data_IF_884201622761
#
_entry.id   IF_884201622761
#
_cell.length_a   1.000
_cell.length_b   1.000
_cell.length_c   1.000
_cell.angle_alpha   90.00
_cell.angle_beta   90.00
_cell.angle_gamma   90.00
#
_symmetry.space_group_name_H-M   'P 1'
#
loop_
_entity.id
_entity.type
_entity.pdbx_description
1 polymer ?
#
# COMPACT_ATOMS: atom_id res chain seq x y z
N UNK A 1 28.50 -72.81 -49.35
CA UNK A 1 27.23 -72.21 -49.02
C UNK A 1 27.12 -70.62 -49.47
N UNK A 2 26.66 -70.22 -50.88
CA UNK A 2 25.81 -69.52 -51.67
C UNK A 2 25.27 -68.36 -50.65
N UNK A 3 26.26 -67.50 -50.46
CA UNK A 3 25.53 -65.69 -50.04
C UNK A 3 24.35 -65.50 -51.21
N UNK A 4 23.62 -64.79 -50.26
CA UNK A 4 22.23 -64.22 -51.02
C UNK A 4 22.47 -63.58 -51.80
N UNK A 5 23.73 -63.23 -52.90
CA UNK A 5 23.53 -62.51 -54.03
C UNK A 5 24.82 -63.39 -54.60
N UNK A 6 24.98 -65.03 -54.46
CA UNK A 6 25.64 -65.43 -55.05
C UNK A 6 26.95 -65.20 -55.21
N UNK A 7 27.96 -65.13 -54.23
CA UNK A 7 29.34 -64.61 -53.63
C UNK A 7 29.33 -65.54 -52.94
N UNK A 8 31.12 -66.44 -53.22
CA UNK A 8 31.29 -67.71 -52.33
C UNK A 8 31.37 -67.35 -50.63
N UNK A 9 30.39 -67.96 -49.76
CA UNK A 9 30.38 -68.09 -48.51
C UNK A 9 32.08 -67.92 -47.71
N UNK A 10 32.58 -67.41 -47.42
CA UNK A 10 33.98 -67.71 -46.59
C UNK A 10 33.35 -68.67 -45.63
N UNK A 11 34.41 -70.06 -45.18
CA UNK A 11 34.43 -70.81 -44.44
C UNK A 11 34.92 -70.61 -42.75
N UNK A 12 33.79 -69.93 -41.92
CA UNK A 12 34.16 -69.23 -41.19
C UNK A 12 35.30 -70.32 -39.79
N UNK A 13 36.52 -70.98 -40.61
CA UNK A 13 37.61 -71.87 -39.91
C UNK A 13 38.42 -71.22 -39.37
N UNK A 14 38.60 -69.68 -40.40
CA UNK A 14 39.84 -68.69 -39.73
C UNK A 14 39.57 -68.16 -40.16
N UNK A 15 38.52 -67.16 -39.01
CA UNK A 15 38.08 -66.05 -38.00
C UNK A 15 37.83 -66.29 -36.91
N UNK A 16 38.76 -65.70 -35.92
CA UNK A 16 38.40 -66.07 -34.72
C UNK A 16 37.48 -64.78 -34.42
N UNK A 17 36.21 -65.34 -33.65
CA UNK A 17 34.64 -64.39 -33.04
C UNK A 17 35.28 -63.00 -32.51
N UNK A 18 34.76 -61.90 -32.73
CA UNK A 18 35.00 -61.24 -31.59
C UNK A 18 34.31 -61.45 -29.98
N UNK A 19 33.19 -62.28 -30.18
CA UNK A 19 32.89 -62.29 -28.88
C UNK A 19 32.44 -63.77 -29.00
N UNK A 20 31.67 -64.81 -28.05
CA UNK A 20 30.98 -65.95 -27.59
C UNK A 20 29.90 -65.87 -27.01
N UNK A 21 28.87 -66.53 -27.46
CA UNK A 21 27.57 -66.54 -26.40
C UNK A 21 27.20 -67.96 -26.03
N UNK A 22 26.37 -68.14 -24.75
CA UNK A 22 26.31 -69.64 -23.81
C UNK A 22 25.78 -70.52 -25.17
N UNK A 23 24.72 -69.67 -25.58
CA UNK A 23 24.07 -70.53 -26.99
C UNK A 23 24.92 -71.11 -27.85
N UNK A 24 26.06 -71.17 -27.62
CA UNK A 24 27.26 -71.29 -28.87
C UNK A 24 27.01 -70.68 -30.02
N UNK A 25 26.57 -69.12 -30.19
CA UNK A 25 25.81 -68.14 -31.25
C UNK A 25 27.93 -67.65 -31.09
N UNK A 26 28.41 -66.92 -32.35
CA UNK A 26 29.78 -66.24 -32.29
C UNK A 26 29.22 -65.25 -32.98
N UNK A 27 29.56 -64.17 -32.42
CA UNK A 27 29.29 -62.37 -33.01
C UNK A 27 30.87 -61.97 -33.70
N UNK A 28 30.49 -61.32 -35.07
CA UNK A 28 31.80 -61.26 -35.68
C UNK A 28 31.53 -59.56 -36.01
N UNK A 29 32.53 -58.79 -35.92
CA UNK A 29 32.61 -57.27 -36.80
C UNK A 29 33.02 -57.19 -37.84
N UNK A 30 31.95 -56.79 -38.84
CA UNK A 30 32.85 -56.11 -39.71
C UNK A 30 33.24 -57.56 -40.88
N UNK A 31 32.95 -58.83 -41.18
CA UNK A 31 33.33 -59.57 -41.81
C UNK A 31 34.22 -59.15 -43.21
N UNK A 32 35.06 -59.55 -44.08
CA UNK A 32 35.85 -59.13 -44.90
C UNK A 32 35.21 -58.90 -46.33
N UNK A 33 33.90 -60.15 -46.06
CA UNK A 33 32.91 -59.60 -47.16
C UNK A 33 32.15 -58.41 -47.37
N UNK A 34 32.04 -57.94 -46.40
CA UNK A 34 31.21 -56.62 -46.45
C UNK A 34 31.91 -55.09 -46.27
N UNK A 35 33.41 -55.18 -46.24
CA UNK A 35 34.25 -53.92 -46.30
C UNK A 35 34.52 -53.19 -47.68
N UNK A 36 33.46 -53.85 -48.50
CA UNK A 36 33.62 -53.15 -49.57
C UNK A 36 32.18 -51.68 -49.68
N UNK A 37 31.27 -52.20 -48.63
CA UNK A 37 30.18 -51.56 -48.55
C UNK A 37 30.50 -50.04 -47.70
N UNK A 38 31.27 -49.99 -46.89
CA UNK A 38 31.62 -48.64 -46.26
C UNK A 38 30.90 -48.84 -45.10
N UNK A 39 29.67 -50.01 -44.65
CA UNK A 39 28.82 -50.01 -43.84
C UNK A 39 29.52 -51.52 -42.88
N UNK A 40 29.28 -50.88 -41.10
CA UNK A 40 29.79 -51.78 -40.44
C UNK A 40 28.73 -52.39 -40.23
N UNK A 41 29.02 -54.00 -40.26
CA UNK A 41 28.03 -54.75 -39.69
C UNK A 41 28.68 -55.63 -38.77
N UNK A 42 27.16 -56.50 -38.13
CA UNK A 42 27.22 -57.49 -36.94
C UNK A 42 27.00 -58.97 -37.49
N UNK A 43 27.74 -59.62 -38.20
CA UNK A 43 26.94 -60.92 -38.18
C UNK A 43 27.19 -62.36 -36.88
N UNK A 44 26.11 -62.28 -36.80
CA UNK A 44 25.80 -63.44 -36.01
C UNK A 44 25.68 -64.82 -36.29
N UNK A 45 27.15 -65.42 -35.68
CA UNK A 45 27.00 -67.30 -36.31
C UNK A 45 26.06 -68.24 -35.33
N UNK A 46 25.40 -68.88 -35.52
CA UNK A 46 25.06 -69.77 -34.72
C UNK A 46 25.33 -71.64 -35.41
N UNK A 47 25.95 -72.38 -34.29
CA UNK A 47 26.86 -73.28 -35.17
C UNK A 47 27.61 -73.52 -36.58
N UNK A 48 27.34 -74.67 -37.28
CA UNK A 48 28.05 -73.93 -38.02
C UNK A 48 27.09 -72.91 -39.60
N UNK A 49 26.50 -72.30 -39.20
CA UNK A 49 25.78 -70.79 -40.11
C UNK A 49 25.54 -69.95 -39.64
N UNK A 50 25.96 -68.64 -40.46
CA UNK A 50 25.14 -67.51 -40.36
C UNK A 50 23.95 -67.19 -40.59
N UNK A 51 23.69 -66.82 -39.01
CA UNK A 51 22.10 -66.82 -39.03
C UNK A 51 21.59 -65.06 -39.55
N UNK A 52 22.30 -64.29 -39.54
CA UNK A 52 21.75 -62.98 -39.79
C UNK A 52 23.39 -61.91 -40.10
N UNK A 53 23.51 -61.12 -41.06
CA UNK A 53 24.19 -59.93 -40.85
C UNK A 53 23.64 -58.72 -41.60
N UNK A 54 23.49 -58.12 -40.73
CA UNK A 54 22.80 -57.06 -40.00
C UNK A 54 23.62 -55.67 -39.88
N UNK A 55 23.61 -54.87 -41.22
CA UNK A 55 24.37 -53.54 -41.22
C UNK A 55 23.98 -52.59 -40.61
N UNK A 56 24.85 -51.79 -39.52
CA UNK A 56 24.48 -51.46 -38.49
C UNK A 56 23.97 -50.10 -38.86
N UNK A 57 22.82 -49.95 -39.44
CA UNK A 57 22.33 -48.22 -39.67
C UNK A 57 22.65 -47.35 -38.64
N UNK A 58 23.40 -46.29 -39.19
CA UNK A 58 23.62 -45.26 -37.91
C UNK A 58 22.16 -44.93 -37.82
N UNK A 59 21.71 -45.07 -36.70
CA UNK A 59 20.35 -44.33 -35.81
C UNK A 59 21.20 -42.88 -36.37
N UNK A 60 20.20 -42.02 -37.23
CA UNK A 60 20.53 -40.58 -37.05
C UNK A 60 19.77 -40.22 -35.98
N UNK A 61 19.93 -40.67 -34.48
CA UNK A 61 19.51 -39.24 -33.55
C UNK A 61 19.78 -38.21 -34.04
N UNK A 62 19.18 -37.22 -34.00
CA UNK A 62 19.27 -35.40 -34.47
C UNK A 62 20.21 -35.35 -32.82
N UNK A 63 21.24 -34.52 -32.92
CA UNK A 63 22.38 -34.50 -32.28
C UNK A 63 21.21 -34.85 -30.54
N UNK A 64 21.71 -35.93 -29.96
CA UNK A 64 20.94 -36.28 -28.55
C UNK A 64 22.31 -35.29 -27.54
N UNK A 65 22.17 -34.78 -26.93
CA UNK A 65 23.04 -34.51 -25.72
C UNK A 65 23.93 -35.43 -24.72
N UNK A 66 23.78 -36.24 -25.43
CA UNK A 66 24.70 -37.45 -24.87
C UNK A 66 25.49 -38.51 -25.64
N UNK A 67 26.46 -38.68 -25.07
CA UNK A 67 26.62 -40.05 -26.08
C UNK A 67 26.58 -41.33 -25.90
N UNK A 68 27.01 -42.50 -26.56
CA UNK A 68 26.24 -44.02 -26.51
C UNK A 68 27.69 -44.51 -26.42
N UNK A 69 27.51 -45.67 -26.21
CA UNK A 69 28.47 -47.18 -26.48
C UNK A 69 27.68 -48.27 -26.18
N UNK A 70 27.49 -49.41 -26.87
CA UNK A 70 27.11 -50.32 -26.80
C UNK A 70 28.17 -51.52 -26.74
N UNK A 71 27.81 -52.26 -25.94
CA UNK A 71 29.20 -53.51 -25.23
C UNK A 71 28.66 -54.64 -25.10
N UNK A 72 29.39 -55.45 -25.74
CA UNK A 72 28.82 -57.00 -25.61
C UNK A 72 30.01 -57.56 -24.76
N UNK A 73 29.25 -58.73 -23.89
CA UNK A 73 30.01 -59.46 -23.00
C UNK A 73 30.70 -60.73 -23.90
N UNK A 74 31.46 -61.14 -23.41
CA UNK A 74 32.29 -62.66 -23.96
C UNK A 74 31.85 -63.59 -22.32
N UNK A 75 30.79 -64.56 -22.97
CA UNK A 75 30.41 -64.92 -21.48
C UNK A 75 31.38 -66.54 -21.18
N UNK A 76 32.35 -66.63 -22.11
CA UNK A 76 33.72 -67.66 -21.56
C UNK A 76 34.59 -67.43 -21.24
N UNK A 77 35.26 -66.15 -21.63
CA UNK A 77 36.49 -65.02 -21.21
C UNK A 77 36.01 -64.12 -20.06
N UNK A 78 34.76 -63.71 -20.29
CA UNK A 78 34.22 -62.50 -19.17
C UNK A 78 34.24 -61.60 -19.98
N UNK A 79 35.25 -60.90 -20.85
CA UNK A 79 35.86 -60.11 -21.20
C UNK A 79 34.45 -58.83 -21.92
N UNK A 80 34.40 -57.57 -22.01
CA UNK A 80 33.29 -56.81 -22.76
C UNK A 80 34.29 -56.22 -23.75
N UNK A 81 33.75 -56.15 -24.44
CA UNK A 81 34.15 -55.32 -26.30
C UNK A 81 33.36 -54.46 -26.12
N UNK A 82 33.93 -53.22 -27.12
CA UNK A 82 32.77 -52.53 -27.93
C UNK A 82 32.54 -52.69 -28.76
N UNK A 83 30.97 -52.82 -29.22
CA UNK A 83 30.29 -53.27 -30.33
C UNK A 83 30.39 -52.38 -31.07
N UNK A 84 29.31 -50.84 -30.64
CA UNK A 84 29.11 -50.02 -31.62
C UNK A 84 29.01 -48.23 -30.17
N UNK A 85 29.24 -47.44 -30.91
CA UNK A 85 29.39 -46.26 -30.39
C UNK A 85 30.89 -45.86 -30.27
N UNK A 86 30.38 -44.43 -29.75
CA UNK A 86 31.70 -43.67 -29.35
C UNK A 86 32.81 -44.31 -27.99
N UNK A 87 33.92 -44.42 -28.05
CA UNK A 87 34.71 -44.86 -26.92
C UNK A 87 34.22 -44.00 -25.74
N UNK A 88 34.22 -44.49 -24.31
CA UNK A 88 34.10 -43.87 -23.45
C UNK A 88 35.18 -43.31 -22.42
N UNK A 89 35.29 -42.23 -22.06
CA UNK A 89 36.44 -41.67 -21.30
C UNK A 89 37.46 -42.53 -20.53
N UNK A 90 38.68 -42.36 -20.88
CA UNK A 90 39.40 -43.37 -20.16
C UNK A 90 39.66 -44.04 -18.88
N UNK A 91 39.28 -45.03 -17.69
CA UNK A 91 39.31 -45.12 -16.32
C UNK A 91 37.10 -45.07 -15.88
N UNK A 92 36.73 -45.08 -17.33
CA UNK A 92 35.30 -45.77 -17.04
C UNK A 92 35.50 -46.84 -16.95
N UNK A 93 34.20 -47.70 -15.49
CA UNK A 93 34.39 -48.54 -15.20
C UNK A 93 33.76 -49.79 -16.49
N UNK A 94 33.37 -50.92 -16.86
CA UNK A 94 33.21 -51.92 -17.35
C UNK A 94 31.11 -52.14 -16.98
N UNK A 95 30.60 -51.52 -17.45
CA UNK A 95 29.44 -51.29 -17.29
C UNK A 95 28.63 -52.85 -17.97
N UNK A 96 28.33 -53.78 -16.76
CA UNK A 96 27.78 -54.54 -16.71
C UNK A 96 26.61 -54.98 -16.53
N UNK A 97 26.03 -54.46 -15.78
CA UNK A 97 24.60 -54.25 -15.63
C UNK A 97 23.79 -53.01 -15.64
N UNK A 98 22.22 -53.53 -15.32
CA UNK A 98 21.63 -51.71 -15.07
C UNK A 98 21.91 -50.67 -13.76
N UNK A 99 22.06 -49.56 -14.48
CA UNK A 99 22.14 -48.73 -13.43
C UNK A 99 22.97 -47.50 -13.51
N UNK A 100 22.47 -46.27 -12.89
CA UNK A 100 22.86 -44.71 -13.08
C UNK A 100 24.19 -44.86 -11.96
N UNK A 101 25.27 -44.12 -13.30
CA UNK A 101 26.80 -44.16 -12.22
C UNK A 101 27.53 -42.34 -12.87
N UNK A 102 27.71 -41.76 -11.29
CA UNK A 102 28.16 -40.60 -11.79
C UNK A 102 29.92 -40.38 -11.20
N UNK A 103 30.62 -40.60 -12.19
CA UNK A 103 32.24 -40.43 -12.02
C UNK A 103 32.47 -38.98 -12.62
N UNK A 104 33.30 -38.69 -11.51
CA UNK A 104 33.73 -36.97 -11.60
C UNK A 104 32.98 -36.06 -12.52
N UNK A 105 33.08 -35.28 -13.21
CA UNK A 105 31.86 -34.50 -14.22
C UNK A 105 31.03 -35.63 -14.95
N UNK A 106 31.40 -36.50 -15.26
CA UNK A 106 30.46 -37.78 -16.36
C UNK A 106 29.42 -38.06 -15.81
N UNK A 107 28.42 -38.17 -16.26
CA UNK A 107 26.97 -39.36 -15.71
C UNK A 107 26.86 -40.24 -16.90
N UNK A 108 26.64 -41.73 -16.04
CA UNK A 108 26.71 -42.83 -16.80
C UNK A 108 24.99 -43.14 -16.62
N UNK A 109 24.46 -43.63 -17.63
CA UNK A 109 23.37 -44.70 -17.55
C UNK A 109 23.57 -45.78 -18.33
N UNK A 110 23.46 -47.03 -17.60
CA UNK A 110 23.43 -48.09 -18.38
C UNK A 110 21.77 -48.81 -18.53
N UNK A 111 21.52 -49.49 -19.59
CA UNK A 111 20.25 -50.65 -19.62
C UNK A 111 21.23 -51.70 -20.41
N UNK A 112 20.82 -52.85 -19.82
CA UNK A 112 21.51 -54.18 -20.22
C UNK A 112 20.36 -55.26 -21.07
N UNK A 113 20.26 -55.78 -22.08
CA UNK A 113 19.29 -57.07 -22.65
C UNK A 113 19.66 -57.88 -21.68
N UNK A 114 18.88 -58.58 -21.10
CA UNK A 114 19.14 -60.11 -20.41
C UNK A 114 18.74 -61.24 -21.48
N UNK A 115 18.26 -61.07 -22.90
CA UNK A 115 18.11 -61.81 -23.84
C UNK A 115 19.84 -62.20 -24.68
N UNK A 116 20.68 -60.90 -24.74
CA UNK A 116 21.86 -60.68 -25.82
C UNK A 116 22.90 -60.38 -25.13
N UNK A 117 23.45 -60.06 -24.02
CA UNK A 117 24.24 -59.67 -23.31
C UNK A 117 24.76 -58.97 -23.76
N UNK A 118 24.21 -57.64 -24.11
CA UNK A 118 23.95 -56.73 -25.11
C UNK A 118 24.01 -55.47 -24.00
N UNK A 119 24.82 -54.23 -23.02
CA UNK A 119 24.40 -53.29 -22.43
C UNK A 119 24.75 -51.77 -23.22
N UNK A 120 23.43 -51.26 -23.41
CA UNK A 120 24.05 -49.92 -23.97
C UNK A 120 23.79 -48.98 -23.03
N UNK A 121 25.30 -48.30 -22.62
CA UNK A 121 25.44 -47.04 -22.03
C UNK A 121 25.29 -45.82 -22.25
N UNK A 122 24.63 -44.94 -21.80
CA UNK A 122 24.78 -42.95 -22.60
C UNK A 122 25.89 -42.86 -21.48
N UNK A 123 26.32 -41.35 -21.92
CA UNK A 123 27.03 -40.73 -21.22
C UNK A 123 27.32 -39.10 -21.46
N UNK A 124 26.83 -38.07 -20.55
CA UNK A 124 27.42 -36.80 -20.67
C UNK A 124 28.13 -36.42 -19.88
N UNK A 125 28.18 -34.65 -19.46
CA UNK A 125 29.05 -33.98 -18.68
C UNK A 125 28.05 -32.73 -18.59
N UNK A 126 27.99 -32.47 -17.40
CA UNK A 126 26.89 -30.87 -17.12
C UNK A 126 27.43 -29.73 -18.01
N UNK A 127 28.51 -29.73 -18.21
CA UNK A 127 28.81 -28.46 -19.29
C UNK A 127 28.36 -28.76 -20.54
N UNK A 128 28.19 -29.73 -21.37
CA UNK A 128 27.53 -30.21 -22.70
C UNK A 128 26.08 -30.36 -22.52
N UNK A 129 25.82 -30.72 -21.79
CA UNK A 129 23.95 -30.11 -21.13
C UNK A 129 23.76 -28.92 -21.56
N UNK A 130 24.19 -27.80 -20.23
CA UNK A 130 24.29 -26.69 -20.43
C UNK A 130 24.69 -25.64 -21.62
N UNK A 131 25.70 -26.40 -22.65
CA UNK A 131 26.08 -25.58 -23.89
C UNK A 131 24.54 -26.24 -25.20
N UNK A 132 24.77 -27.29 -24.86
CA UNK A 132 23.46 -28.05 -25.92
C UNK A 132 22.25 -26.98 -25.91
N UNK A 133 22.08 -27.28 -24.53
CA UNK A 133 20.19 -26.55 -24.02
C UNK A 133 20.54 -24.84 -23.31
N UNK A 134 21.77 -24.09 -23.81
CA UNK A 134 22.04 -22.68 -23.49
C UNK A 134 20.84 -22.18 -23.64
N UNK A 135 20.09 -21.69 -24.91
CA UNK A 135 19.20 -21.12 -25.21
C UNK A 135 18.04 -21.26 -24.42
N UNK A 136 17.89 -22.46 -24.35
CA UNK A 136 16.16 -22.81 -23.29
C UNK A 136 16.85 -22.51 -21.65
N UNK A 137 17.68 -22.40 -21.41
CA UNK A 137 18.24 -21.93 -20.23
C UNK A 137 18.35 -20.34 -20.03
N UNK A 138 18.66 -20.17 -20.92
CA UNK A 138 18.66 -18.68 -21.19
C UNK A 138 17.27 -17.98 -21.05
N UNK A 139 16.53 -18.98 -21.90
CA UNK A 139 15.35 -18.24 -21.78
C UNK A 139 14.25 -18.17 -20.48
N UNK A 140 14.44 -19.31 -19.99
CA UNK A 140 14.18 -19.96 -18.56
C UNK A 140 14.65 -18.52 -17.40
N UNK A 141 15.73 -18.20 -17.43
CA UNK A 141 16.55 -17.47 -16.79
C UNK A 141 15.85 -15.98 -17.00
N UNK A 142 15.53 -15.59 -18.28
CA UNK A 142 14.80 -14.65 -19.09
C UNK A 142 13.40 -14.35 -18.38
N UNK A 143 12.79 -15.39 -18.55
CA UNK A 143 11.16 -15.60 -18.56
C UNK A 143 11.30 -15.48 -16.43
N UNK A 144 11.56 -15.74 -15.80
CA UNK A 144 11.84 -15.73 -14.26
C UNK A 144 12.33 -14.01 -13.91
N UNK A 145 12.87 -14.01 -14.45
CA UNK A 145 13.75 -12.48 -14.31
C UNK A 145 12.77 -11.38 -14.92
N UNK A 146 12.02 -11.79 -15.55
CA UNK A 146 10.28 -10.87 -16.27
C UNK A 146 9.17 -10.89 -15.30
N UNK A 147 9.01 -12.35 -15.09
CA UNK A 147 7.99 -12.52 -14.10
C UNK A 147 8.33 -11.75 -12.44
N UNK A 148 9.62 -11.99 -12.07
CA UNK A 148 10.22 -11.50 -10.76
C UNK A 148 10.16 -10.25 -10.74
N UNK A 149 10.58 -9.36 -11.67
CA UNK A 149 10.70 -8.11 -11.93
C UNK A 149 9.03 -7.60 -11.99
N UNK A 150 8.14 -8.25 -12.60
CA UNK A 150 6.65 -7.82 -12.57
C UNK A 150 6.24 -7.83 -11.51
N UNK A 151 6.27 -8.91 -10.70
CA UNK A 151 5.40 -9.01 -9.53
C UNK A 151 6.21 -7.75 -8.02
N UNK A 152 7.57 -7.77 -8.12
CA UNK A 152 8.14 -6.82 -7.39
C UNK A 152 7.65 -5.38 -7.63
N UNK A 153 7.79 -4.72 -8.99
CA UNK A 153 7.05 -3.77 -9.64
C UNK A 153 5.13 -3.31 -8.69
N UNK A 154 4.28 -4.83 -9.09
CA UNK A 154 3.07 -4.79 -8.62
C UNK A 154 3.64 -4.39 -6.98
N UNK A 155 3.97 -5.28 -6.32
CA UNK A 155 3.97 -5.00 -4.70
C UNK A 155 4.53 -3.56 -4.72
N UNK A 156 5.62 -3.39 -5.15
CA UNK A 156 6.23 -1.95 -4.64
C UNK A 156 4.74 -0.75 -5.11
N UNK A 157 3.77 -0.95 -6.17
CA UNK A 157 3.02 -0.14 -6.87
C UNK A 157 1.83 0.06 -5.41
N UNK A 158 1.56 -1.23 -5.11
CA UNK A 158 0.52 -1.47 -4.10
C UNK A 158 1.28 -1.05 -2.40
N UNK A 159 2.27 -1.19 -2.46
CA UNK A 159 2.97 -0.98 -1.16
C UNK A 159 2.92 1.01 -1.47
N UNK A 160 3.29 1.84 -2.38
CA UNK A 160 3.17 3.14 -2.61
C UNK A 160 1.50 3.62 -2.80
N UNK A 161 0.93 2.59 -3.23
CA UNK A 161 -0.96 3.22 -2.88
C UNK A 161 -0.94 3.27 -1.96
N UNK A 162 -0.37 2.17 -0.74
CA UNK A 162 -1.33 1.67 0.41
C UNK A 162 -0.68 2.69 1.44
N UNK A 163 0.53 3.12 1.23
CA UNK A 163 1.36 4.47 1.85
C UNK A 163 0.63 6.04 1.86
N UNK A 164 -0.22 6.21 0.56
CA UNK A 164 -0.64 7.41 0.53
C UNK A 164 -1.26 8.14 1.41
N UNK A 165 -0.77 9.38 1.73
CA UNK A 165 -1.38 10.20 2.76
C UNK A 165 -3.03 9.98 2.87
N UNK A 166 -3.26 9.85 1.71
CA UNK A 166 -4.90 10.04 1.37
C UNK A 166 -5.65 8.39 2.26
N UNK A 167 -4.32 7.09 2.14
CA UNK A 167 -5.65 6.43 2.33
C UNK A 167 -5.02 5.58 3.71
N UNK A 168 -3.92 6.59 4.81
CA UNK A 168 -3.43 6.58 5.68
C UNK A 168 -4.71 7.66 6.14
N UNK A 169 -5.27 8.42 5.78
CA UNK A 169 -6.29 9.37 6.60
C UNK A 169 -7.48 8.64 6.49
N UNK A 170 -7.98 8.03 5.54
CA UNK A 170 -9.20 7.38 5.45
C UNK A 170 -9.36 6.08 6.37
N UNK A 171 -8.06 5.73 6.55
CA UNK A 171 -7.88 4.44 7.60
C UNK A 171 -8.33 5.13 9.24
N UNK A 172 -7.78 6.40 9.61
CA UNK A 172 -7.75 6.79 10.62
C UNK A 172 -8.93 7.64 10.51
N UNK A 173 -9.72 7.62 9.91
CA UNK A 173 -11.08 8.16 10.01
C UNK A 173 -11.83 6.49 10.37
N UNK A 174 -11.85 5.65 9.51
CA UNK A 174 -12.37 4.69 9.86
C UNK A 174 -11.91 3.94 10.88
N UNK A 175 -11.14 4.15 11.50
CA UNK A 175 -10.38 3.65 12.64
C UNK A 175 -10.48 4.41 14.14
N UNK A 176 -11.57 5.53 13.99
CA UNK A 176 -11.34 6.77 14.91
C UNK A 176 -9.66 7.41 15.53
N UNK A 177 -8.44 7.00 14.68
CA UNK A 177 -7.48 7.48 15.09
C UNK A 177 -7.33 9.30 14.29
N UNK A 178 -8.29 9.75 13.63
CA UNK A 178 -8.11 11.25 13.83
C UNK A 178 -8.47 11.65 15.53
N UNK A 179 -7.99 12.64 15.55
CA UNK A 179 -8.00 13.22 17.14
C UNK A 179 -8.92 14.31 16.97
N UNK A 180 -9.64 14.66 18.02
CA UNK A 180 -10.75 16.00 18.44
C UNK A 180 -9.78 16.67 19.62
N UNK A 181 -8.95 17.73 19.65
CA UNK A 181 -9.01 18.71 20.45
C UNK A 181 -9.98 19.84 20.93
N UNK A 182 -9.91 20.36 22.03
CA UNK A 182 -11.04 21.63 22.09
C UNK A 182 -10.27 23.05 22.57
N UNK A 183 -9.93 23.91 22.15
CA UNK A 183 -9.68 24.89 22.52
C UNK A 183 -11.06 26.14 22.67
N UNK A 184 -10.47 26.67 24.44
CA UNK A 184 -11.91 27.47 24.96
C UNK A 184 -11.68 28.80 24.21
N UNK A 185 -13.56 28.53 24.67
CA UNK A 185 -13.98 30.53 23.87
C UNK A 185 -14.51 30.59 25.33
N UNK A 186 -13.82 32.05 25.64
CA UNK A 186 -14.36 32.83 26.55
C UNK A 186 -15.11 34.09 26.73
N UNK A 187 -15.96 34.41 26.93
CA UNK A 187 -16.85 35.46 27.00
C UNK A 187 -15.84 36.86 28.02
N UNK A 188 -15.61 38.00 27.40
CA UNK A 188 -14.90 38.49 27.32
C UNK A 188 -15.13 39.77 28.18
N UNK A 189 -16.67 39.80 28.59
CA UNK A 189 -17.15 40.62 29.93
C UNK A 189 -16.99 40.28 30.80
N UNK A 190 -17.42 38.66 31.05
CA UNK A 190 -17.63 37.62 32.06
C UNK A 190 -16.00 36.98 32.79
N UNK A 191 -15.18 37.08 31.66
CA UNK A 191 -14.41 36.05 31.99
C UNK A 191 -14.41 34.35 31.79
N UNK A 192 -15.73 34.13 31.58
CA UNK A 192 -16.03 32.67 32.02
C UNK A 192 -15.80 31.92 30.49
N UNK A 193 -15.97 30.95 30.36
CA UNK A 193 -15.50 29.67 29.48
C UNK A 193 -16.87 29.26 29.41
N UNK A 194 -17.66 29.73 28.07
CA UNK A 194 -18.74 29.70 27.46
C UNK A 194 -18.69 28.85 26.17
N UNK A 195 -17.71 28.23 25.86
CA UNK A 195 -17.98 26.75 25.00
C UNK A 195 -16.42 26.77 24.62
N UNK A 196 -16.37 26.07 23.34
CA UNK A 196 -15.33 25.66 23.11
C UNK A 196 -15.05 25.54 21.30
N UNK A 197 -14.24 25.45 20.45
CA UNK A 197 -13.79 24.96 19.40
C UNK A 197 -13.24 23.68 19.19
N UNK A 198 -14.02 22.56 18.67
CA UNK A 198 -13.44 21.64 17.98
C UNK A 198 -12.42 21.44 17.13
N UNK A 199 -11.32 21.23 16.73
CA UNK A 199 -10.24 21.00 16.18
C UNK A 199 -9.48 19.47 16.13
N UNK A 200 -9.94 19.54 15.04
CA UNK A 200 -9.15 18.27 13.92
C UNK A 200 -7.92 17.95 14.57
N UNK A 201 -6.88 16.84 14.75
CA UNK A 201 -5.60 16.58 14.91
C UNK A 201 -5.20 14.77 13.73
N UNK A 202 -4.07 15.07 13.22
CA UNK A 202 -4.19 13.73 12.82
C UNK A 202 -2.64 13.86 13.08
N UNK A 203 -2.33 12.47 13.02
CA UNK A 203 -0.38 12.46 12.95
C UNK A 203 -1.05 10.51 12.09
N UNK A 204 0.26 11.14 10.99
CA UNK A 204 0.47 9.75 9.94
C UNK A 204 1.14 8.69 10.60
N UNK A 205 0.91 7.70 9.76
CA UNK A 205 1.44 6.58 10.03
C UNK A 205 3.03 6.37 10.34
N UNK A 206 4.16 7.27 9.86
CA UNK A 206 5.19 7.61 10.02
C UNK A 206 5.32 8.31 11.50
N UNK A 207 4.31 8.74 12.28
CA UNK A 207 3.95 9.68 13.33
C UNK A 207 4.30 11.21 13.47
N UNK A 208 4.02 11.58 12.19
CA UNK A 208 4.65 13.18 11.68
C UNK A 208 2.67 13.81 12.09
N UNK A 209 3.09 14.80 12.06
CA UNK A 209 1.60 15.50 12.79
C UNK A 209 1.76 16.54 11.48
N UNK A 210 0.36 16.46 11.08
CA UNK A 210 -0.27 16.91 9.23
C UNK A 210 -1.24 17.67 9.95
N UNK A 211 -0.61 18.69 9.50
CA UNK A 211 -1.39 20.68 9.36
C UNK A 211 -2.85 20.15 9.05
N UNK A 212 -4.22 20.44 9.93
CA UNK A 212 -5.40 20.50 9.19
C UNK A 212 -5.45 20.92 7.96
N UNK A 213 -5.33 22.19 7.80
CA UNK A 213 -5.81 23.00 6.33
C UNK A 213 -5.35 21.51 5.10
N UNK A 214 -3.74 21.12 5.29
CA UNK A 214 -3.44 19.98 4.63
C UNK A 214 -4.47 19.14 4.45
N UNK A 215 -4.51 18.11 5.05
CA UNK A 215 -5.72 17.07 5.10
C UNK A 215 -6.99 17.50 5.13
N UNK A 216 -7.35 17.96 5.47
CA UNK A 216 -8.96 18.70 5.14
C UNK A 216 -9.09 19.17 3.52
N UNK A 217 -8.04 19.79 3.31
CA UNK A 217 -7.92 20.41 1.76
C UNK A 217 -8.24 18.89 0.99
N UNK A 218 -7.11 17.75 1.39
CA UNK A 218 -6.82 17.02 0.74
C UNK A 218 -8.54 15.86 0.62
N UNK A 219 -8.76 16.18 1.57
CA UNK A 219 -10.43 15.29 1.92
C UNK A 219 -11.19 16.13 1.17
N UNK A 220 -11.58 17.49 0.50
CA UNK A 220 -12.12 17.50 -0.05
C UNK A 220 -12.09 17.71 -1.24
N UNK A 221 -11.10 17.68 -2.21
CA UNK A 221 -10.53 17.53 -2.94
C UNK A 221 -10.33 16.21 -3.86
N UNK A 222 -10.41 15.24 -2.88
CA UNK A 222 -10.97 13.74 -3.37
C UNK A 222 -12.30 13.36 -2.83
N UNK A 223 -13.13 14.22 -2.21
CA UNK A 223 -14.40 14.15 -2.10
C UNK A 223 -15.11 13.41 -0.75
N UNK A 224 -14.18 13.35 0.36
CA UNK A 224 -14.46 12.68 1.64
C UNK A 224 -14.23 13.49 2.85
N UNK A 225 -14.33 14.65 2.58
CA UNK A 225 -13.83 15.88 3.78
C UNK A 225 -15.13 15.48 4.67
N UNK A 226 -16.63 15.09 4.19
CA UNK A 226 -17.87 15.10 4.45
C UNK A 226 -17.57 13.74 5.73
N UNK A 227 -16.93 12.60 5.79
CA UNK A 227 -16.87 11.71 6.89
C UNK A 227 -15.64 12.30 8.02
N UNK A 228 -15.13 13.43 7.73
CA UNK A 228 -14.22 13.93 8.81
C UNK A 228 -15.05 14.89 9.83
N UNK A 229 -16.10 15.82 9.21
CA UNK A 229 -17.25 16.58 9.87
C UNK A 229 -17.79 15.67 10.55
N UNK A 230 -18.67 14.67 9.66
CA UNK A 230 -19.18 13.41 10.66
C UNK A 230 -18.49 13.00 11.92
N UNK A 231 -17.43 12.60 11.65
CA UNK A 231 -16.34 11.57 12.75
C UNK A 231 -16.52 12.81 14.26
N UNK A 232 -16.43 14.46 13.70
CA UNK A 232 -16.21 15.58 14.84
C UNK A 232 -17.07 15.73 15.16
N UNK A 233 -18.13 16.02 14.71
CA UNK A 233 -19.56 16.23 14.90
C UNK A 233 -19.99 14.76 16.20
N UNK A 234 -19.73 13.40 16.08
CA UNK A 234 -20.11 12.48 16.64
C UNK A 234 -18.96 12.43 18.19
N UNK A 235 -17.65 13.52 17.90
CA UNK A 235 -17.05 13.14 18.63
C UNK A 235 -17.22 13.91 19.56
N UNK A 236 -18.28 15.59 18.97
CA UNK A 236 -17.98 16.84 20.06
C UNK A 236 -19.32 15.75 20.80
N UNK A 237 -20.18 15.55 20.24
CA UNK A 237 -21.15 15.21 21.35
C UNK A 237 -21.22 13.99 21.96
N UNK A 238 -20.32 12.99 21.66
CA UNK A 238 -19.77 11.95 22.70
C UNK A 238 -19.37 12.37 23.81
N UNK A 239 -17.93 13.72 23.84
CA UNK A 239 -17.59 14.13 24.75
C UNK A 239 -17.96 15.34 25.64
N UNK A 240 -18.83 15.92 24.87
CA UNK A 240 -19.74 17.11 25.20
C UNK A 240 -21.20 17.17 25.93
N UNK A 241 -22.46 16.01 25.50
CA UNK A 241 -23.53 16.11 25.61
C UNK A 241 -24.13 16.26 26.93
N UNK A 242 -22.84 15.55 27.87
CA UNK A 242 -23.56 16.04 29.16
C UNK A 242 -23.70 17.12 29.55
N UNK A 243 -22.01 18.34 29.45
CA UNK A 243 -22.04 19.70 29.76
C UNK A 243 -22.81 20.37 29.16
N UNK A 244 -22.95 20.08 28.07
CA UNK A 244 -24.21 21.11 27.01
C UNK A 244 -25.88 20.65 27.91
N UNK A 245 -26.20 19.46 27.94
CA UNK A 245 -27.27 19.29 28.89
C UNK A 245 -27.52 19.87 30.01
N UNK A 246 -26.41 20.43 30.81
CA UNK A 246 -26.42 21.04 31.94
C UNK A 246 -26.06 22.06 32.13
N UNK A 247 -25.66 22.47 30.90
CA UNK A 247 -25.46 24.04 30.79
C UNK A 247 -25.92 24.83 29.01
N UNK A 248 -27.18 24.90 29.35
CA UNK A 248 -27.62 25.41 28.24
C UNK A 248 -26.95 26.31 27.48
N UNK A 249 -26.31 27.36 27.99
CA UNK A 249 -25.04 28.52 27.44
C UNK A 249 -23.92 27.88 26.78
N UNK A 250 -23.18 26.81 27.46
CA UNK A 250 -22.49 26.05 26.85
C UNK A 250 -22.67 25.21 25.39
N UNK A 251 -21.46 25.94 24.34
CA UNK A 251 -21.68 25.30 22.89
C UNK A 251 -20.68 24.89 22.38
N UNK A 252 -20.30 24.27 21.48
CA UNK A 252 -19.21 23.46 20.92
C UNK A 252 -19.31 24.03 19.06
N UNK A 253 -18.59 24.65 18.65
CA UNK A 253 -18.15 25.05 17.33
C UNK A 253 -17.28 23.77 16.85
N UNK A 254 -18.10 23.68 14.85
CA UNK A 254 -17.49 22.78 14.34
C UNK A 254 -17.13 23.36 12.79
N UNK A 255 -15.96 23.17 12.73
CA UNK A 255 -15.66 23.43 11.20
C UNK A 255 -16.35 23.18 10.28
N UNK A 256 -17.30 23.28 9.17
CA UNK A 256 -18.05 23.02 8.10
C UNK A 256 -17.35 23.61 6.81
N UNK A 257 -17.21 22.78 5.92
CA UNK A 257 -16.53 22.62 4.75
C UNK A 257 -18.04 23.36 3.67
N UNK A 258 -17.71 24.00 2.59
CA UNK A 258 -18.76 23.85 1.08
C UNK A 258 -18.52 22.44 0.62
N UNK A 259 -18.88 21.60 0.88
CA UNK A 259 -18.69 20.24 -0.07
C UNK A 259 -19.95 19.46 1.93
N UNK A 260 -19.79 19.53 2.60
CA UNK A 260 -20.64 19.62 3.56
C UNK A 260 -21.94 20.01 3.49
N UNK A 261 -22.08 21.60 3.21
CA UNK A 261 -23.31 22.89 3.13
C UNK A 261 -23.70 21.41 1.36
N UNK A 262 -23.07 21.60 0.86
CA UNK A 262 -23.96 20.73 -0.51
C UNK A 262 -24.36 19.32 -0.34
N UNK A 263 -24.30 18.77 0.98
CA UNK A 263 -24.05 16.83 0.82
C UNK A 263 -26.08 17.18 1.33
N UNK A 264 -26.88 16.46 0.53
CA UNK A 264 -27.54 16.50 0.95
C UNK A 264 -28.10 15.39 2.32
N UNK A 265 -27.61 14.85 3.11
CA UNK A 265 -27.29 14.11 3.59
C UNK A 265 -27.21 14.90 4.86
N UNK A 266 -26.56 16.23 4.62
CA UNK A 266 -25.66 16.55 5.55
C UNK A 266 -26.89 17.02 7.33
N UNK A 267 -27.71 18.19 6.71
CA UNK A 267 -28.53 18.55 7.47
C UNK A 267 -29.58 16.92 8.39
N UNK A 268 -29.74 16.16 8.18
CA UNK A 268 -30.52 14.91 8.39
C UNK A 268 -29.42 14.05 9.35
N UNK A 269 -28.27 14.14 8.73
CA UNK A 269 -26.89 13.65 9.76
C UNK A 269 -26.81 14.58 11.35
N UNK A 270 -26.88 16.04 11.33
CA UNK A 270 -26.74 16.56 11.91
C UNK A 270 -27.91 16.56 12.97
N UNK A 271 -29.12 16.15 12.68
CA UNK A 271 -30.11 16.60 13.60
C UNK A 271 -30.73 14.54 14.00
N UNK A 272 -30.53 13.86 13.24
CA UNK A 272 -29.81 12.52 14.01
C UNK A 272 -28.88 12.20 15.00
N UNK A 273 -27.87 13.26 14.88
CA UNK A 273 -26.66 12.64 15.80
C UNK A 273 -27.26 13.55 17.13
N UNK A 274 -27.46 15.15 17.07
CA UNK A 274 -27.81 15.86 17.95
C UNK A 274 -29.25 15.26 18.76
N UNK A 275 -30.23 14.39 18.15
CA UNK A 275 -31.47 13.41 18.33
C UNK A 275 -31.20 12.21 19.70
N UNK A 276 -30.30 11.95 19.39
CA UNK A 276 -29.60 10.08 19.59
C UNK A 276 -28.61 11.15 21.39
N UNK A 277 -28.21 11.81 20.88
CA UNK A 277 -27.51 12.66 22.18
C UNK A 277 -28.16 13.67 23.54
N UNK A 278 -29.47 13.77 22.64
CA UNK A 278 -30.50 14.43 23.44
C UNK A 278 -29.53 16.04 23.23
N UNK A 279 -29.15 16.64 22.75
CA UNK A 279 -28.54 18.09 22.85
C UNK A 279 -29.23 18.69 21.77
N UNK A 280 -29.50 19.73 22.37
CA UNK A 280 -30.18 21.20 21.88
C UNK A 280 -29.30 21.48 20.32
N UNK A 281 -30.05 21.70 19.33
CA UNK A 281 -29.10 22.40 18.28
C UNK A 281 -28.63 23.42 18.18
N UNK A 282 -28.91 24.54 19.83
CA UNK A 282 -28.04 25.43 20.09
C UNK A 282 -26.52 25.69 20.65
N UNK A 283 -26.73 24.38 21.05
CA UNK A 283 -25.24 24.00 21.52
C UNK A 283 -24.38 23.46 20.80
N UNK A 284 -24.56 23.40 19.24
CA UNK A 284 -24.07 22.69 17.98
C UNK A 284 -23.72 24.20 17.25
N UNK A 285 -22.37 24.49 17.27
CA UNK A 285 -22.22 25.95 16.05
C UNK A 285 -21.61 25.80 15.20
N UNK A 286 -22.06 25.86 14.06
CA UNK A 286 -21.73 25.74 12.75
C UNK A 286 -20.19 27.09 12.53
N UNK A 287 -19.10 26.64 11.80
CA UNK A 287 -17.86 27.56 11.53
C UNK A 287 -18.19 27.23 10.25
N UNK A 288 -17.87 28.10 9.22
CA UNK A 288 -18.40 28.05 7.36
C UNK A 288 -16.94 29.65 7.35
N UNK A 289 -16.22 29.28 6.67
CA UNK A 289 -15.12 29.87 5.77
C UNK A 289 -15.73 30.49 4.85
N UNK A 290 -14.89 32.57 4.96
CA UNK A 290 -15.91 33.07 3.55
C UNK A 290 -15.67 32.77 2.16
N UNK A 291 -14.26 31.90 1.78
CA UNK A 291 -14.88 30.99 0.77
C UNK A 291 -15.10 29.96 0.51
N UNK A 292 -16.24 29.78 1.44
CA UNK A 292 -16.32 28.18 1.30
C UNK A 292 -18.14 28.75 1.00
N UNK A 293 -18.49 30.02 1.26
CA UNK A 293 -20.00 29.90 1.00
C UNK A 293 -20.34 30.77 -0.94
N UNK A 294 -18.93 31.51 -1.32
CA UNK A 294 -19.40 32.18 -2.36
C UNK A 294 -19.25 31.20 -3.73
N UNK A 295 -19.14 29.97 -3.37
CA UNK A 295 -19.08 29.27 -4.99
C UNK A 295 -20.38 28.76 -5.06
N UNK A 296 -21.35 28.39 -4.29
CA UNK A 296 -22.44 27.48 -4.23
C UNK A 296 -24.12 28.30 -3.50
N UNK A 297 -24.79 28.33 -4.59
CA UNK A 297 -26.03 28.95 -3.76
C UNK A 297 -26.87 28.16 -3.40
N UNK A 298 -26.48 26.04 -3.19
CA UNK A 298 -27.47 25.55 -2.06
C UNK A 298 -26.42 25.93 -0.84
N UNK A 299 -25.27 26.27 -0.67
CA UNK A 299 -24.99 26.63 0.52
C UNK A 299 -25.67 27.93 1.31
N UNK A 300 -26.42 28.88 0.31
CA UNK A 300 -27.61 29.24 1.17
C UNK A 300 -28.59 29.11 1.52
N UNK A 301 -29.05 27.95 1.30
CA UNK A 301 -30.11 27.69 1.55
C UNK A 301 -29.85 26.47 2.44
N UNK A 302 -29.01 25.60 2.51
CA UNK A 302 -28.70 24.98 3.78
C UNK A 302 -28.28 25.78 5.18
N UNK A 303 -27.68 26.85 4.97
CA UNK A 303 -26.83 27.97 6.06
C UNK A 303 -28.60 28.21 6.63
N UNK A 304 -29.12 28.98 5.94
CA UNK A 304 -31.25 29.70 6.16
C UNK A 304 -31.48 27.75 6.94
N UNK A 305 -31.26 26.98 6.64
CA UNK A 305 -32.01 25.52 7.38
C UNK A 305 -30.90 25.54 8.29
N UNK A 306 -29.85 25.39 8.54
CA UNK A 306 -29.12 25.28 9.64
C UNK A 306 -29.60 25.94 11.55
N UNK A 307 -30.00 27.49 10.71
CA UNK A 307 -30.48 28.54 11.83
C UNK A 307 -32.37 28.63 11.79
N UNK A 308 -32.95 27.64 11.20
CA UNK A 308 -34.22 27.29 10.68
C UNK A 308 -34.58 26.57 12.27
N UNK A 309 -33.17 25.50 12.74
CA UNK A 309 -32.92 24.18 13.38
C UNK A 309 -32.96 24.59 14.87
N UNK A 310 -32.24 26.31 14.95
CA UNK A 310 -31.84 26.37 15.76
C UNK A 310 -29.86 26.33 16.03
N UNK A 311 -29.76 26.02 14.91
CA UNK A 311 -27.75 25.89 14.70
C UNK A 311 -27.66 27.38 14.80
N UNK A 312 -26.57 28.13 15.79
CA UNK A 312 -26.02 29.27 15.43
C UNK A 312 -24.62 29.12 13.87
N UNK A 313 -24.63 30.23 12.97
CA UNK A 313 -23.73 29.72 12.60
C UNK A 313 -22.73 31.02 12.00
N UNK A 314 -21.64 30.49 12.38
CA UNK A 314 -20.45 31.89 12.33
C UNK A 314 -19.68 31.35 10.91
N UNK A 315 -19.19 33.01 10.49
CA UNK A 315 -18.03 32.92 9.18
C UNK A 315 -17.17 33.25 9.95
N UNK A 316 -15.88 32.33 9.57
CA UNK A 316 -14.51 32.02 10.30
C UNK A 316 -13.52 32.81 9.45
N UNK A 317 -12.01 33.50 9.74
CA UNK A 317 -11.42 33.91 8.96
C UNK A 317 -11.82 35.20 8.19
N UNK A 318 -12.95 35.91 8.93
CA UNK A 318 -13.42 37.16 8.32
C UNK A 318 -12.61 38.24 8.63
N UNK A 319 -12.10 38.86 6.87
CA UNK A 319 -11.21 40.09 6.48
C UNK A 319 -10.08 39.16 5.69
N UNK A 320 -10.15 37.73 5.83
CA UNK A 320 -9.01 37.62 4.71
C UNK A 320 -9.22 37.65 3.53
N UNK A 321 -10.21 37.29 2.83
CA UNK A 321 -11.15 37.43 1.32
C UNK A 321 -11.94 38.77 0.99
N UNK A 322 -12.37 38.44 -0.12
CA UNK A 322 -13.63 39.54 -0.91
C UNK A 322 -14.88 39.64 -0.32
N UNK A 323 -15.06 39.35 0.70
CA UNK A 323 -16.66 39.84 1.34
C UNK A 323 -16.97 41.31 1.12
N UNK A 324 -17.94 41.30 0.67
CA UNK A 324 -18.79 42.54 0.57
C UNK A 324 -19.77 42.71 1.69
N UNK A 325 -19.87 43.87 2.16
CA UNK A 325 -21.13 44.12 2.97
C UNK A 325 -22.35 43.50 2.94
N UNK A 326 -22.58 43.84 1.53
CA UNK A 326 -24.12 43.06 0.50
C UNK A 326 -24.07 41.56 0.83
N UNK A 327 -22.98 40.78 0.70
CA UNK A 327 -22.93 39.37 0.87
C UNK A 327 -23.11 39.04 2.37
N UNK A 328 -22.52 39.29 3.39
CA UNK A 328 -22.93 39.09 4.51
C UNK A 328 -24.25 39.16 5.16
N UNK A 329 -24.92 40.39 4.76
CA UNK A 329 -26.24 40.69 5.32
C UNK A 329 -27.19 39.60 3.96
N UNK A 330 -26.55 38.75 3.43
CA UNK A 330 -27.44 37.89 2.65
C UNK A 330 -27.41 36.35 2.99
N UNK A 331 -25.94 36.20 3.69
CA UNK A 331 -25.73 35.07 4.18
C UNK A 331 -26.43 34.34 5.37
N UNK A 332 -27.46 35.97 6.01
CA UNK A 332 -28.11 35.15 7.17
C UNK A 332 -27.04 34.34 8.43
N UNK A 333 -25.84 35.15 8.90
CA UNK A 333 -24.78 34.46 9.78
C UNK A 333 -25.24 35.05 11.01
N UNK A 334 -24.75 34.20 12.23
CA UNK A 334 -25.14 34.86 13.31
C UNK A 334 -23.84 35.79 14.34
N UNK A 335 -22.78 35.23 13.36
CA UNK A 335 -21.34 36.01 14.01
C UNK A 335 -20.19 36.07 13.06
N UNK A 336 -19.41 36.81 13.09
CA UNK A 336 -17.85 36.42 12.41
C UNK A 336 -17.05 36.35 13.82
N UNK A 337 -16.08 35.34 13.05
CA UNK A 337 -14.92 35.42 13.84
C UNK A 337 -13.69 36.05 13.50
N UNK A 338 -13.30 37.10 13.99
CA UNK A 338 -12.04 37.55 13.57
C UNK A 338 -10.80 37.04 13.55
N UNK A 339 -10.56 37.09 12.47
CA UNK A 339 -8.83 36.40 12.17
C UNK A 339 -7.93 37.33 13.11
N UNK A 340 -6.70 36.24 13.38
CA UNK A 340 -5.74 36.78 14.50
C UNK A 340 -4.92 37.56 14.37
N UNK A 341 -4.94 37.83 12.76
CA UNK A 341 -3.81 38.87 12.20
C UNK A 341 -4.42 40.26 12.30
N UNK A 342 -5.45 40.41 12.56
CA UNK A 342 -6.38 41.56 13.23
C UNK A 342 -5.93 41.75 14.55
N UNK A 343 -6.40 40.91 15.31
CA UNK A 343 -5.90 40.89 16.58
C UNK A 343 -4.69 41.13 17.18
N UNK A 344 -3.55 40.69 16.74
CA UNK A 344 -2.10 40.34 16.37
C UNK A 344 -1.61 41.91 16.14
N UNK A 345 -2.40 42.41 15.32
CA UNK A 345 -2.19 44.14 15.33
C UNK A 345 -2.23 44.98 16.07
N UNK A 346 -2.93 44.40 17.18
CA UNK A 346 -3.49 45.54 18.25
C UNK A 346 -2.24 45.86 19.42
N UNK A 347 -2.01 47.36 19.79
CA UNK A 347 -0.73 47.30 20.02
C UNK A 347 0.75 47.74 19.21
N UNK A 348 0.33 47.73 17.71
CA UNK A 348 1.31 48.05 17.10
C UNK A 348 0.93 49.43 16.05
N UNK A 349 1.81 49.18 14.97
CA UNK A 349 1.93 50.35 14.41
C UNK A 349 1.29 50.02 13.12
N UNK A 350 0.97 48.79 12.73
CA UNK A 350 0.22 48.47 11.33
C UNK A 350 -1.15 49.02 10.94
N UNK A 351 -1.07 49.23 9.99
CA UNK A 351 -2.40 49.93 8.96
C UNK A 351 -3.53 48.74 9.67
N UNK A 352 -2.95 47.78 9.65
CA UNK A 352 -4.65 46.81 10.06
C UNK A 352 -5.65 47.03 10.96
N UNK A 353 -4.91 47.60 12.38
CA UNK A 353 -5.21 48.37 13.69
C UNK A 353 -6.41 49.37 13.00
N UNK A 354 -6.30 49.90 11.86
CA UNK A 354 -7.03 50.97 11.37
C UNK A 354 -8.51 49.96 10.87
N UNK A 355 -8.71 49.00 10.47
CA UNK A 355 -9.31 48.86 9.77
C UNK A 355 -10.61 47.70 10.82
N UNK A 356 -9.86 47.18 11.95
CA UNK A 356 -10.69 46.66 13.15
C UNK A 356 -11.77 47.15 13.60
N UNK A 357 -11.57 49.07 14.19
CA UNK A 357 -13.13 49.36 14.87
C UNK A 357 -13.98 49.04 13.67
N UNK A 358 -13.33 49.27 11.62
CA UNK A 358 -14.93 49.43 10.56
C UNK A 358 -15.64 47.92 11.00
N UNK A 359 -14.92 46.89 11.11
CA UNK A 359 -15.19 45.58 10.99
C UNK A 359 -15.88 45.52 12.63
N UNK A 360 -15.56 46.03 13.65
CA UNK A 360 -16.67 45.83 14.23
C UNK A 360 -17.77 46.82 14.53
N UNK A 361 -17.94 47.67 13.79
CA UNK A 361 -19.26 48.54 13.83
C UNK A 361 -19.82 47.97 12.50
N UNK A 362 -19.51 47.99 11.76
CA UNK A 362 -20.25 46.78 10.82
C UNK A 362 -20.87 45.48 11.55
N UNK A 363 -20.42 44.71 12.10
CA UNK A 363 -20.91 43.25 13.09
C UNK A 363 -22.09 44.25 13.68
N UNK A 364 -21.94 45.45 14.74
CA UNK A 364 -22.87 45.95 15.36
C UNK A 364 -23.99 46.74 14.46
N UNK A 365 -24.04 46.95 12.88
CA UNK A 365 -24.67 47.54 12.49
C UNK A 365 -25.81 46.27 11.77
N UNK A 366 -24.96 45.22 11.95
CA UNK A 366 -25.73 43.69 11.12
C UNK A 366 -26.23 43.06 12.11
N UNK A 367 -25.93 43.59 13.39
CA UNK A 367 -26.52 42.53 14.65
C UNK A 367 -25.55 41.02 14.63
N UNK A 368 -24.64 41.55 14.40
CA UNK A 368 -23.70 39.71 14.67
C UNK A 368 -22.66 39.82 15.96
N UNK A 369 -23.18 39.19 16.24
CA UNK A 369 -21.89 38.57 17.54
C UNK A 369 -20.48 38.38 16.89
N UNK A 370 -19.47 39.06 17.76
CA UNK A 370 -18.21 39.21 17.50
C UNK A 370 -17.12 37.91 17.96
N UNK A 371 -16.59 37.14 17.46
CA UNK A 371 -15.34 36.28 18.48
C UNK A 371 -14.07 36.66 17.40
N UNK A 372 -13.17 37.37 18.81
CA UNK A 372 -12.06 37.47 18.51
C UNK A 372 -10.91 36.67 18.65
N UNK A 373 -10.12 35.76 17.39
CA UNK A 373 -9.35 35.55 17.72
C UNK A 373 -7.46 35.55 17.50
N UNK A 374 -6.97 34.78 18.11
CA UNK A 374 -5.85 34.76 18.63
C UNK A 374 -5.07 35.76 19.43
N UNK A 375 -5.88 35.78 20.81
CA UNK A 375 -5.87 36.39 21.67
C UNK A 375 -4.66 35.91 22.48
N UNK A 376 -3.58 37.03 22.80
CA UNK A 376 -2.20 36.14 23.30
C UNK A 376 -1.63 36.83 24.93
N UNK A 377 -2.17 38.48 24.75
CA UNK A 377 -1.91 39.58 25.72
C UNK A 377 -3.20 40.06 26.50
N UNK A 378 -3.19 40.31 27.72
CA UNK A 378 -4.06 40.93 28.27
C UNK A 378 -4.46 42.51 27.37
N UNK A 379 -3.56 42.94 27.01
CA UNK A 379 -3.78 44.13 26.55
C UNK A 379 -4.67 44.27 24.96
N UNK A 380 -4.73 42.95 24.20
CA UNK A 380 -5.43 42.40 23.59
C UNK A 380 -6.99 42.33 23.86
N UNK A 381 -6.84 41.55 24.71
CA UNK A 381 -8.23 41.05 25.50
C UNK A 381 -9.05 42.20 25.80
N UNK A 382 -8.25 43.43 26.83
CA UNK A 382 -8.69 44.69 27.06
C UNK A 382 -9.76 45.26 26.33
N UNK A 383 -8.48 45.65 24.77
CA UNK A 383 -9.20 46.07 23.93
C UNK A 383 -10.67 45.53 23.25
N UNK A 384 -10.69 44.71 23.43
CA UNK A 384 -12.04 43.85 22.71
C UNK A 384 -13.35 44.13 24.06
N UNK A 385 -12.80 43.18 25.36
CA UNK A 385 -13.78 43.84 26.61
C UNK A 385 -14.06 45.54 26.51
N UNK A 386 -13.58 46.47 26.07
CA UNK A 386 -13.79 47.99 26.19
C UNK A 386 -14.83 48.44 25.08
N UNK A 387 -15.37 47.42 24.50
CA UNK A 387 -15.80 47.65 23.45
C UNK A 387 -17.64 47.33 23.95
N UNK A 388 -18.62 48.16 23.29
CA UNK A 388 -19.74 48.57 23.75
C UNK A 388 -20.89 47.05 23.77
N UNK A 389 -20.51 45.91 22.92
CA UNK A 389 -20.62 44.99 21.78
C UNK A 389 -19.88 43.47 22.96
N UNK A 390 -21.13 43.10 23.31
CA UNK A 390 -20.52 41.79 23.44
C UNK A 390 -19.24 40.79 22.53
N UNK A 391 -17.94 40.20 23.24
CA UNK A 391 -17.41 39.84 22.24
C UNK A 391 -16.54 38.52 23.32
N UNK A 392 -17.03 37.38 22.26
CA UNK A 392 -16.01 36.42 22.53
C UNK A 392 -14.93 36.39 22.01
N UNK A 393 -13.75 35.96 23.31
CA UNK A 393 -12.51 35.78 22.65
C UNK A 393 -11.71 34.00 22.51
N UNK A 394 -10.56 34.07 22.14
CA UNK A 394 -10.37 32.85 21.25
C UNK A 394 -8.57 33.18 21.34
N UNK A 395 -7.83 32.34 22.37
CA UNK A 395 -6.43 32.43 21.71
C UNK A 395 -5.77 31.99 23.21
N UNK A 396 -4.34 31.61 22.75
CA UNK A 396 -3.31 31.02 23.87
C UNK A 396 -3.26 31.75 25.44
N UNK A 397 -3.72 33.18 25.43
CA UNK A 397 -3.93 34.01 26.57
C UNK A 397 -5.11 32.71 27.41
N UNK A 398 -5.92 32.50 26.93
CA UNK A 398 -7.37 31.61 27.41
C UNK A 398 -6.94 30.20 27.19
N UNK A 399 -5.93 29.94 26.74
CA UNK A 399 -5.61 28.20 26.59
C UNK A 399 -5.28 28.00 24.94
N UNK A 400 -4.12 27.00 24.64
CA UNK A 400 -4.80 26.26 23.83
C UNK A 400 -5.84 25.04 23.49
N UNK A 401 -5.29 24.62 22.74
CA UNK A 401 -6.48 23.34 22.00
C UNK A 401 -6.03 22.06 22.96
N UNK A 402 -6.77 21.68 23.61
CA UNK A 402 -6.65 20.36 24.47
C UNK A 402 -7.77 19.37 24.53
N UNK A 403 -7.18 17.82 25.26
CA UNK A 403 -8.16 16.39 24.95
C UNK A 403 -9.44 17.25 25.85
N UNK A 404 -10.42 16.52 25.27
CA UNK A 404 -11.77 16.36 25.96
C UNK A 404 -11.24 16.43 27.78
N UNK A 405 -11.01 15.31 28.21
CA UNK A 405 -10.72 14.80 29.43
C UNK A 405 -9.75 16.15 30.24
N UNK A 406 -9.16 16.65 29.44
CA UNK A 406 -8.45 18.04 30.00
C UNK A 406 -8.87 19.57 30.41
N UNK A 407 -10.09 19.19 29.37
CA UNK A 407 -11.06 20.73 29.07
C UNK A 407 -12.35 20.53 30.20
N UNK A 408 -12.40 19.51 30.45
CA UNK A 408 -13.14 19.04 31.34
C UNK A 408 -13.06 19.10 32.73
N UNK A 409 -11.59 18.76 33.16
CA UNK A 409 -10.67 19.77 34.41
C UNK A 409 -10.47 20.79 34.62
N UNK A 410 -10.58 21.67 33.24
CA UNK A 410 -10.58 23.09 33.07
C UNK A 410 -12.17 23.64 33.50
N UNK A 411 -12.93 23.05 33.19
CA UNK A 411 -14.13 23.54 33.68
C UNK A 411 -14.23 23.51 34.76
N UNK A 412 -14.28 22.48 35.29
CA UNK A 412 -14.55 22.04 36.43
C UNK A 412 -13.72 22.71 37.74
N UNK A 413 -12.67 23.39 37.36
CA UNK A 413 -11.73 24.13 37.96
C UNK A 413 -12.63 26.29 38.22
N UNK A 414 -12.54 26.63 36.57
CA UNK A 414 -13.38 27.68 36.67
C UNK A 414 -14.37 27.42 37.20
N UNK A 415 -15.76 26.73 37.49
CA UNK A 415 -16.85 26.70 38.38
C UNK A 415 -16.50 26.47 39.91
N UNK A 416 -15.24 26.44 40.31
CA UNK A 416 -15.40 26.35 41.64
C UNK A 416 -14.04 27.86 42.14
N UNK A 417 -13.89 28.63 41.34
CA UNK A 417 -13.23 29.42 41.44
C UNK A 417 -14.41 30.74 41.43
N UNK A 418 -15.11 30.85 41.48
CA UNK A 418 -16.60 32.03 41.92
C UNK A 418 -16.65 32.34 43.72
N UNK A 419 -15.80 33.16 43.95
CA UNK A 419 -16.12 34.44 44.68
C UNK A 419 -16.05 35.64 43.73
N UNK A 420 -17.04 36.61 43.69
CA UNK A 420 -17.45 37.99 43.04
C UNK A 420 -16.36 38.71 42.71
N UNK A 421 -14.70 38.34 43.04
CA UNK A 421 -13.83 39.19 43.32
C UNK A 421 -12.84 38.52 42.48
N UNK A 422 -11.97 38.83 41.10
CA UNK A 422 -10.84 39.04 40.29
C UNK A 422 -10.60 37.38 39.98
N UNK A 423 -10.94 36.97 38.33
CA UNK A 423 -10.01 35.88 37.74
C UNK A 423 -8.84 36.52 37.42
N UNK A 424 -8.29 36.67 38.65
CA UNK A 424 -6.27 36.80 37.98
C UNK A 424 -6.21 36.09 36.68
N UNK A 425 -6.08 36.40 35.27
CA UNK A 425 -5.78 35.98 33.96
C UNK A 425 -4.46 35.19 34.11
N UNK A 426 -3.57 35.97 34.74
CA UNK A 426 -2.11 35.42 35.51
C UNK A 426 -2.06 33.95 36.15
N UNK A 427 -2.88 33.21 36.29
CA UNK A 427 -3.19 31.64 37.13
C UNK A 427 -3.70 31.03 35.42
N UNK A 428 -4.02 31.19 34.26
CA UNK A 428 -4.16 30.43 33.35
C UNK A 428 -3.02 30.32 32.81
N UNK A 429 -1.87 31.43 32.87
CA UNK A 429 -0.55 31.17 31.92
C UNK A 429 0.16 29.81 32.48
N UNK A 430 0.02 29.91 34.19
CA UNK A 430 1.02 29.12 34.85
C UNK A 430 0.34 26.89 34.57
N UNK A 431 -0.45 26.89 33.51
CA UNK A 431 -0.68 25.71 33.55
C UNK A 431 0.02 25.21 32.24
N UNK A 432 1.42 25.68 32.06
CA UNK A 432 2.26 25.01 30.80
C UNK A 432 2.80 23.65 31.20
#
# INVERSE_FOLDING_TARGET
MLGCNGKAALTARSIEPDFRQQDGSAIYKSLPQYQDSGMPTITLQRGRSFVASVPLIRMHVEPAPFHYVITARDESTLKTGLLMGEQPPSGTPNFTADGKLRIDENLYATRCSIRSFNCATAFTNLPQIIETSRTRFLGCIGLSGMFGGLIGFAISLLYRRNMSMEQQLRRAIRQKGLKVVYQPLVDLTTEQIVGAEALSRWTDEGGHVVRPEVFTRMAEERGFVCDITRLVVHRVLRDFAQTMRNHPGFHVSVNVTGADLADPGFLKMLDDALAQARVAAQSLTIEITESSTVRHGLAMETIRNLRKRGHSVHIDDFGTGYSSLAYLHDLSVDAIKIDRAFTQAIGTASVTVGILPQILAMADALNLEVVAEGIETIEQASYFADIAQAVLGQGWLFGRAIPAADFHRLLARAGKQLPADAIEIEKIATLR
#
